data_IF_111937418813
#
_entry.id   IF_111937418813
#
_cell.length_a   1.000
_cell.length_b   1.000
_cell.length_c   1.000
_cell.angle_alpha   90.00
_cell.angle_beta   90.00
_cell.angle_gamma   90.00
#
_symmetry.space_group_name_H-M   'P 1'
#
loop_
_entity.id
_entity.type
_entity.pdbx_description
1 polymer ?
#
# COMPACT_ATOMS: atom_id res chain seq x y z
N UNK A 1 -13.39 7.70 -27.53
CA UNK A 1 -13.33 7.93 -25.94
C UNK A 1 -13.41 6.08 -25.49
N UNK A 2 -12.88 6.46 -24.52
CA UNK A 2 -13.13 5.29 -23.22
C UNK A 2 -14.19 5.46 -23.04
N UNK A 3 -15.06 4.34 -22.46
CA UNK A 3 -15.97 4.26 -21.79
C UNK A 3 -15.97 5.36 -20.20
N UNK A 4 -16.61 5.71 -19.94
CA UNK A 4 -16.73 6.34 -18.28
C UNK A 4 -16.27 4.96 -17.19
N UNK A 5 -17.29 4.19 -17.58
CA UNK A 5 -17.00 2.63 -16.47
C UNK A 5 -15.23 2.46 -16.53
N UNK A 6 -15.21 2.64 -17.62
CA UNK A 6 -13.42 2.15 -17.71
C UNK A 6 -12.53 3.20 -16.88
N UNK A 7 -12.43 4.66 -17.19
CA UNK A 7 -12.33 5.62 -16.31
C UNK A 7 -12.39 4.96 -14.76
N UNK A 8 -13.38 4.79 -14.48
CA UNK A 8 -13.60 4.82 -12.70
C UNK A 8 -13.15 3.69 -12.40
N UNK A 9 -13.27 2.50 -13.17
CA UNK A 9 -12.28 1.12 -12.69
C UNK A 9 -10.78 1.75 -12.45
N UNK A 10 -10.45 2.49 -13.18
CA UNK A 10 -8.63 2.62 -13.39
C UNK A 10 -8.61 3.67 -12.32
N UNK A 11 -9.26 4.81 -11.93
CA UNK A 11 -9.52 5.67 -10.82
C UNK A 11 -9.38 4.64 -9.67
N UNK A 12 -10.61 4.13 -9.09
CA UNK A 12 -10.11 3.21 -7.77
C UNK A 12 -9.42 2.07 -7.68
N UNK A 13 -9.16 1.38 -8.50
CA UNK A 13 -7.38 0.85 -8.58
C UNK A 13 -6.33 2.15 -8.12
N UNK A 14 -6.33 2.69 -8.94
CA UNK A 14 -5.38 4.21 -8.18
C UNK A 14 -5.36 4.47 -6.98
N UNK A 15 -7.21 4.72 -7.05
CA UNK A 15 -7.15 4.85 -4.92
C UNK A 15 -6.38 3.90 -3.71
N UNK A 16 -7.28 2.95 -4.31
CA UNK A 16 -6.52 1.91 -3.67
C UNK A 16 -4.94 1.36 -3.56
N UNK A 17 -3.89 1.61 -4.36
CA UNK A 17 -3.06 1.40 -4.31
C UNK A 17 -1.85 2.96 -3.85
N UNK A 18 -2.87 4.07 -4.27
CA UNK A 18 -2.52 5.28 -3.33
C UNK A 18 -1.96 4.82 -1.70
N UNK A 19 -3.71 4.60 -1.21
CA UNK A 19 -3.44 4.55 0.23
C UNK A 19 -3.17 3.30 0.69
N UNK A 20 -2.43 2.43 -0.32
CA UNK A 20 -1.11 1.46 0.32
C UNK A 20 -0.16 1.67 0.18
N UNK A 21 0.10 2.14 -0.79
CA UNK A 21 1.73 2.82 -1.31
C UNK A 21 2.15 3.79 0.34
N UNK A 22 1.11 4.98 0.15
CA UNK A 22 0.90 6.05 1.43
C UNK A 22 0.95 5.57 2.43
N UNK A 23 0.49 4.23 2.76
CA UNK A 23 0.57 3.69 4.29
C UNK A 23 -0.77 3.88 4.39
N UNK A 24 -1.62 5.03 4.69
CA UNK A 24 -2.64 5.91 4.78
C UNK A 24 -3.64 4.89 4.88
N UNK A 25 -4.24 3.77 4.23
CA UNK A 25 -5.35 2.81 4.97
C UNK A 25 -5.44 1.81 3.45
N UNK A 26 -5.56 0.40 4.14
CA UNK A 26 -5.88 -0.49 3.48
C UNK A 26 -7.30 -0.98 3.28
N UNK A 27 -7.62 -1.01 1.71
CA UNK A 27 -8.94 -1.56 1.56
C UNK A 27 -9.91 -1.86 0.40
N UNK A 28 -10.83 -2.84 -0.23
CA UNK A 28 -10.78 -3.78 -0.62
C UNK A 28 -12.12 -3.34 -1.99
N UNK A 29 -12.09 -1.58 -2.46
CA UNK A 29 -12.91 -0.99 -3.42
C UNK A 29 -12.85 -1.54 -4.89
N UNK A 30 -13.80 -2.03 -5.48
CA UNK A 30 -14.76 -2.41 -6.80
C UNK A 30 -15.37 -1.87 -7.29
N UNK A 31 -15.57 -1.76 -8.58
CA UNK A 31 -16.42 -0.98 -9.20
C UNK A 31 -17.56 -1.65 -10.27
N UNK A 32 -18.81 -2.10 -9.90
CA UNK A 32 -19.72 -2.42 -10.05
C UNK A 32 -20.93 -1.65 -10.78
N UNK A 33 -21.12 -1.66 -11.85
CA UNK A 33 -21.91 -0.55 -13.00
C UNK A 33 -21.20 0.59 -12.82
N UNK A 34 -21.90 1.35 -12.60
CA UNK A 34 -21.45 2.68 -11.92
C UNK A 34 -21.55 3.18 -10.63
N UNK A 35 -21.36 2.36 -9.90
CA UNK A 35 -20.92 2.55 -8.46
C UNK A 35 -19.60 1.83 -7.69
N UNK A 36 -19.34 2.38 -6.75
CA UNK A 36 -17.95 1.88 -5.62
C UNK A 36 -18.78 0.50 -5.29
N UNK A 37 -18.16 -0.18 -4.84
CA UNK A 37 -18.02 -1.33 -3.73
C UNK A 37 -17.45 -1.30 -3.02
N UNK A 38 -17.35 -1.88 -2.01
CA UNK A 38 -17.05 -1.74 -0.41
C UNK A 38 -17.37 -3.15 0.13
N UNK A 39 -16.73 -4.71 0.35
CA UNK A 39 -17.02 -5.65 0.72
C UNK A 39 -16.31 -6.50 1.81
N UNK A 40 -17.43 -6.75 3.15
CA UNK A 40 -17.17 -6.47 4.25
C UNK A 40 -17.39 -8.30 4.34
N UNK A 41 -16.44 -8.82 5.79
CA UNK A 41 -16.58 -10.26 6.04
C UNK A 41 -18.03 -10.45 6.92
N UNK A 42 -18.57 -11.41 6.85
CA UNK A 42 -20.00 -11.88 7.49
C UNK A 42 -20.29 -11.56 8.98
N UNK A 43 -18.60 -11.70 9.76
CA UNK A 43 -18.92 -11.47 11.12
C UNK A 43 -18.42 -10.36 11.41
N UNK A 44 -18.47 -9.48 10.46
CA UNK A 44 -18.77 -7.88 10.92
C UNK A 44 -20.36 -7.30 10.74
N UNK A 45 -20.88 -6.39 12.18
CA UNK A 45 -22.03 -5.72 12.03
C UNK A 45 -21.90 -4.65 11.17
N UNK A 46 -22.84 -3.63 10.90
CA UNK A 46 -23.07 -2.63 10.18
C UNK A 46 -22.40 -1.76 11.06
N UNK A 47 -22.32 -1.61 11.86
CA UNK A 47 -21.79 -0.46 13.06
C UNK A 47 -20.07 -0.24 13.14
N UNK A 48 -19.79 -1.69 12.90
CA UNK A 48 -18.15 -2.31 12.93
C UNK A 48 -17.50 -1.63 11.45
N UNK A 49 -18.75 -2.13 10.06
CA UNK A 49 -18.50 -1.77 8.74
C UNK A 49 -18.31 0.00 9.14
N UNK A 50 -19.28 0.83 9.50
CA UNK A 50 -19.69 2.25 9.61
C UNK A 50 -18.13 2.52 10.24
N UNK A 51 -17.28 2.15 11.10
CA UNK A 51 -16.64 2.77 12.04
C UNK A 51 -15.29 2.60 11.05
N UNK A 52 -15.07 1.37 10.71
CA UNK A 52 -14.43 1.20 9.36
C UNK A 52 -14.48 2.41 8.49
N UNK A 53 -15.33 2.85 7.80
CA UNK A 53 -15.68 3.90 6.74
C UNK A 53 -15.40 4.87 7.31
N UNK A 54 -16.10 5.56 8.21
CA UNK A 54 -15.19 6.54 9.39
C UNK A 54 -14.00 6.88 9.27
N UNK A 55 -13.18 5.66 9.73
CA UNK A 55 -11.47 5.71 10.05
C UNK A 55 -10.72 6.00 8.99
N UNK A 56 -11.61 5.42 7.76
CA UNK A 56 -11.06 5.67 5.66
C UNK A 56 -11.17 6.85 5.91
N UNK A 57 -12.29 8.03 6.22
CA UNK A 57 -12.72 9.10 5.86
C UNK A 57 -11.10 10.15 6.54
N UNK A 58 -11.52 9.92 7.63
CA UNK A 58 -10.64 10.26 9.01
C UNK A 58 -8.75 10.39 7.78
N UNK A 59 -8.69 9.36 8.10
CA UNK A 59 -7.20 8.99 8.05
C UNK A 59 -6.48 9.41 6.65
N UNK A 60 -7.30 9.20 5.48
CA UNK A 60 -7.14 10.15 3.99
C UNK A 60 -7.33 11.65 3.96
N UNK A 61 -8.36 12.41 5.38
CA UNK A 61 -8.00 13.81 5.72
C UNK A 61 -7.46 14.36 6.28
N UNK A 62 -6.57 13.73 6.96
CA UNK A 62 -5.81 13.71 8.08
C UNK A 62 -4.16 13.61 6.99
N UNK A 63 -4.04 12.60 6.20
CA UNK A 63 -2.68 12.74 5.49
C UNK A 63 -3.09 13.46 3.97
N UNK A 64 -4.04 13.50 3.39
CA UNK A 64 -4.25 14.59 2.36
C UNK A 64 -4.31 16.07 2.20
N UNK A 65 -5.33 16.43 3.52
CA UNK A 65 -5.67 17.63 4.10
C UNK A 65 -5.07 18.30 5.11
N UNK A 66 -4.06 17.69 5.97
CA UNK A 66 -4.00 17.71 7.41
C UNK A 66 -4.77 18.05 8.20
N UNK A 67 -6.15 18.36 8.00
CA UNK A 67 -7.31 18.86 8.82
C UNK A 67 -8.66 18.72 7.90
N UNK A 68 -9.57 18.52 8.15
CA UNK A 68 -10.81 18.52 8.17
C UNK A 68 -11.48 20.02 7.48
N UNK A 69 -10.93 21.02 8.10
CA UNK A 69 -11.35 22.62 7.87
C UNK A 69 -10.38 22.85 6.42
N UNK A 70 -9.16 21.94 5.95
CA UNK A 70 -8.35 21.96 4.71
C UNK A 70 -9.22 21.64 3.46
N UNK A 71 -9.84 20.30 4.04
CA UNK A 71 -10.74 19.53 3.36
C UNK A 71 -11.74 19.99 2.48
N UNK A 72 -12.52 20.93 2.89
CA UNK A 72 -13.58 22.06 2.63
C UNK A 72 -13.52 22.38 0.99
N UNK A 73 -11.69 23.25 1.05
CA UNK A 73 -11.26 24.04 0.01
C UNK A 73 -10.99 22.63 -1.06
N UNK A 74 -10.65 21.55 -0.52
CA UNK A 74 -9.61 20.63 -1.51
C UNK A 74 -10.51 20.05 -2.11
N UNK A 75 -11.48 19.46 -1.44
CA UNK A 75 -12.21 18.35 -1.87
C UNK A 75 -14.08 18.37 -1.95
N UNK A 76 -14.35 18.02 -2.74
CA UNK A 76 -15.81 17.84 -2.26
C UNK A 76 -16.27 16.82 -1.29
N UNK A 77 -16.66 17.48 0.13
CA UNK A 77 -16.50 16.96 1.14
C UNK A 77 -17.74 16.01 1.52
N UNK A 78 -19.09 16.69 0.77
CA UNK A 78 -20.21 15.51 0.72
C UNK A 78 -20.20 14.45 0.40
N UNK A 79 -19.06 14.39 -0.78
CA UNK A 79 -18.90 12.76 -1.55
C UNK A 79 -17.48 12.19 -1.20
N UNK A 80 -16.73 12.71 -0.01
CA UNK A 80 -15.21 12.22 0.35
C UNK A 80 -15.04 11.14 1.19
N UNK A 81 -14.46 9.99 1.20
CA UNK A 81 -14.55 9.36 -0.26
C UNK A 81 -15.84 9.14 -0.91
N UNK A 82 -16.40 8.88 -0.25
CA UNK A 82 -17.73 8.40 -0.62
C UNK A 82 -19.33 9.22 -0.34
N UNK A 83 -20.39 9.60 -0.91
CA UNK A 83 -21.34 9.98 0.20
C UNK A 83 -21.77 9.22 0.80
N UNK A 84 -21.74 9.12 2.34
CA UNK A 84 -22.52 8.08 3.00
C UNK A 84 -24.02 8.32 3.14
N UNK A 85 -24.63 9.03 2.71
CA UNK A 85 -26.24 9.19 2.96
C UNK A 85 -26.86 8.48 1.64
N UNK A 86 -25.55 9.00 0.36
CA UNK A 86 -26.52 8.00 -0.52
C UNK A 86 -26.13 6.56 -0.92
N UNK A 87 -24.97 6.13 0.33
CA UNK A 87 -24.53 4.33 0.26
C UNK A 87 -25.78 3.18 0.49
N UNK A 88 -26.05 2.50 -0.02
CA UNK A 88 -26.78 1.39 0.27
C UNK A 88 -25.98 0.56 0.86
N UNK A 89 -26.31 -0.28 1.98
CA UNK A 89 -26.28 -1.79 2.09
C UNK A 89 -27.09 -2.78 1.73
N UNK A 90 -26.53 -4.14 1.32
CA UNK A 90 -26.74 -4.42 0.89
C UNK A 90 -26.32 -6.03 1.31
N UNK A 91 -26.78 -7.26 1.99
CA UNK A 91 -26.41 -8.45 2.88
C UNK A 91 -27.16 -9.45 2.12
N UNK A 92 -25.84 -10.76 2.18
CA UNK A 92 -26.59 -11.77 1.76
C UNK A 92 -25.56 -12.34 2.75
N UNK A 93 -26.31 -14.42 2.52
CA UNK A 93 -25.85 -15.10 3.73
C UNK A 93 -25.14 -15.17 4.47
N UNK A 94 -23.57 -13.99 3.42
CA UNK A 94 -21.83 -14.66 3.53
C UNK A 94 -21.12 -13.37 3.29
N UNK A 95 -22.11 -12.10 3.45
CA UNK A 95 -20.80 -10.90 3.37
C UNK A 95 -22.07 -9.51 3.61
N UNK A 96 -21.76 -8.65 4.11
CA UNK A 96 -22.04 -7.10 3.76
C UNK A 96 -21.25 -6.52 2.99
N UNK A 97 -21.94 -5.50 2.34
CA UNK A 97 -21.70 -4.54 0.89
C UNK A 97 -22.20 -3.48 1.13
N UNK A 98 -21.53 -2.52 0.95
CA UNK A 98 -21.69 -1.13 0.79
C UNK A 98 -21.52 -1.09 -0.09
N UNK A 99 -22.14 -0.06 -1.36
CA UNK A 99 -22.06 0.51 -2.32
C UNK A 99 -22.75 1.91 -2.72
N UNK A 100 -21.56 2.46 -3.48
CA UNK A 100 -22.28 4.23 -3.17
C UNK A 100 -21.90 4.59 -5.04
N UNK A 101 -23.12 5.75 -5.52
CA UNK A 101 -22.53 5.70 -6.85
C UNK A 101 -21.60 6.78 -6.91
N UNK A 102 -21.02 6.95 -8.60
CA UNK A 102 -19.81 7.26 -8.82
C UNK A 102 -20.25 8.55 -9.36
N UNK A 103 -20.77 9.97 -8.84
CA UNK A 103 -20.98 10.89 -8.85
C UNK A 103 -19.92 11.88 -9.24
N UNK A 104 -20.14 12.54 -10.33
CA UNK A 104 -18.81 13.45 -11.10
C UNK A 104 -17.88 14.37 -9.83
N UNK A 105 -18.56 14.77 -8.69
CA UNK A 105 -17.77 14.84 -7.45
C UNK A 105 -16.60 14.01 -7.01
N UNK A 106 -17.33 12.55 -6.79
CA UNK A 106 -16.55 11.05 -6.26
C UNK A 106 -15.21 10.94 -7.57
N UNK A 107 -15.93 10.72 -8.89
CA UNK A 107 -14.69 10.83 -9.83
C UNK A 107 -13.52 11.79 -9.89
N UNK A 108 -14.11 13.04 -9.16
CA UNK A 108 -12.76 14.34 -9.23
C UNK A 108 -12.09 14.11 -7.94
N UNK A 109 -12.79 13.90 -6.83
CA UNK A 109 -11.86 13.48 -5.70
C UNK A 109 -10.67 12.59 -5.86
N UNK A 110 -11.43 11.65 -6.69
CA UNK A 110 -10.24 10.24 -6.81
C UNK A 110 -9.12 10.60 -7.77
N UNK A 111 -9.31 11.72 -8.82
CA UNK A 111 -8.43 12.81 -9.68
C UNK A 111 -7.78 13.24 -8.96
N UNK A 112 -7.86 13.78 -7.81
CA UNK A 112 -7.20 14.89 -6.66
C UNK A 112 -6.38 13.91 -6.04
N UNK A 113 -6.66 12.58 -5.84
CA UNK A 113 -5.45 12.20 -4.64
C UNK A 113 -4.22 11.54 -5.07
N UNK A 114 -5.17 11.21 -6.81
CA UNK A 114 -3.64 10.52 -7.49
C UNK A 114 -3.15 11.56 -8.34
N UNK A 115 -3.29 12.93 -8.31
CA UNK A 115 -2.62 14.14 -8.74
C UNK A 115 -1.70 14.48 -7.29
N UNK A 116 -2.24 14.40 -5.91
CA UNK A 116 -1.44 15.21 -5.06
C UNK A 116 -0.36 14.10 -4.53
N UNK A 117 -0.39 12.65 -4.50
CA UNK A 117 0.11 11.62 -4.11
C UNK A 117 1.16 11.32 -5.15
N UNK A 118 0.85 11.78 -6.73
CA UNK A 118 2.39 12.52 -7.70
C UNK A 118 2.83 13.25 -7.24
N UNK A 119 2.76 14.27 -6.80
CA UNK A 119 3.37 15.62 -6.35
C UNK A 119 4.47 15.82 -5.34
N UNK A 120 3.64 14.33 -3.98
CA UNK A 120 4.43 14.50 -2.53
C UNK A 120 5.55 13.35 -3.28
N UNK A 121 5.13 12.10 -4.06
CA UNK A 121 6.18 11.35 -4.28
C UNK A 121 6.82 12.54 -5.13
N UNK A 122 6.92 13.22 -5.60
CA UNK A 122 7.82 13.93 -6.34
C UNK A 122 8.46 15.03 -5.94
N UNK A 123 7.86 15.70 -4.55
CA UNK A 123 8.42 16.38 -3.18
C UNK A 123 9.75 15.84 -2.67
N UNK A 124 9.08 14.40 -2.25
CA UNK A 124 10.20 13.77 -1.72
C UNK A 124 11.69 13.28 -2.09
N UNK A 125 11.30 13.15 -3.77
CA UNK A 125 12.53 12.92 -4.80
C UNK A 125 13.60 14.03 -4.39
N UNK A 126 12.85 15.56 -4.62
CA UNK A 126 13.23 16.65 -4.48
C UNK A 126 14.36 16.36 -3.45
N UNK A 127 13.26 16.65 -1.60
CA UNK A 127 13.82 16.55 -0.53
C UNK A 127 15.21 15.74 -0.11
N UNK A 128 15.02 14.72 -0.98
CA UNK A 128 16.50 13.63 -0.83
C UNK A 128 17.75 14.19 -1.52
N UNK A 129 17.46 15.50 -2.22
CA UNK A 129 18.61 16.63 -2.72
C UNK A 129 19.08 17.56 -2.00
N UNK A 130 18.55 17.89 -0.85
CA UNK A 130 18.89 19.17 0.32
C UNK A 130 19.23 18.48 1.68
N UNK A 131 20.12 18.95 2.11
CA UNK A 131 20.85 18.90 3.33
C UNK A 131 19.98 19.24 4.69
N UNK A 132 19.04 20.11 4.75
CA UNK A 132 17.76 20.52 5.22
C UNK A 132 16.54 20.00 4.75
N UNK A 133 15.70 19.07 5.88
CA UNK A 133 14.79 18.49 5.08
C UNK A 133 13.86 19.43 5.30
N UNK A 134 13.41 20.28 6.48
CA UNK A 134 12.53 21.33 6.80
C UNK A 134 12.26 21.99 5.17
N UNK A 135 13.43 22.50 4.43
CA UNK A 135 14.04 23.28 3.80
C UNK A 135 12.38 23.01 2.70
N UNK A 136 12.09 21.97 1.91
CA UNK A 136 10.74 21.52 1.22
C UNK A 136 9.37 22.46 1.92
N UNK A 137 9.46 21.86 2.81
CA UNK A 137 8.18 22.21 3.47
C UNK A 137 7.79 22.99 3.71
N UNK A 138 8.96 24.14 4.53
CA UNK A 138 8.83 25.53 4.81
C UNK A 138 8.96 26.62 3.49
N UNK A 139 9.04 26.07 2.36
CA UNK A 139 9.12 26.76 1.08
C UNK A 139 8.01 26.47 0.43
N UNK A 140 7.41 25.16 0.29
CA UNK A 140 5.78 24.85 -0.29
C UNK A 140 4.78 25.12 0.92
N UNK A 141 3.44 24.82 -0.17
CA UNK A 141 2.35 25.37 0.54
C UNK A 141 1.02 24.92 -0.43
N UNK A 142 0.21 24.00 0.46
CA UNK A 142 -1.49 24.06 -0.30
C UNK A 142 -2.00 24.80 -0.63
N UNK A 143 -2.45 25.25 -1.64
CA UNK A 143 -3.59 26.82 -1.80
C UNK A 143 -4.49 26.66 -2.65
N UNK A 144 -5.94 27.37 -1.94
CA UNK A 144 -7.14 26.96 -2.59
C UNK A 144 -7.25 27.37 -4.12
N UNK A 145 -7.88 26.78 -5.03
CA UNK A 145 -7.70 26.69 -6.18
C UNK A 145 -9.07 26.82 -6.93
N UNK A 146 -9.09 27.33 -8.32
CA UNK A 146 -10.66 27.40 -9.40
C UNK A 146 -10.70 25.36 -9.28
N UNK A 147 -11.40 25.02 -9.05
CA UNK A 147 -11.88 23.33 -8.87
C UNK A 147 -12.41 22.89 -9.85
N UNK A 148 -13.11 24.45 -10.82
CA UNK A 148 -13.71 24.00 -12.49
C UNK A 148 -12.52 24.14 -12.98
N UNK A 149 -11.30 24.71 -12.75
CA UNK A 149 -10.06 23.79 -13.98
C UNK A 149 -9.18 23.18 -13.78
N UNK A 150 -8.80 22.85 -12.54
CA UNK A 150 -7.79 22.31 -11.76
C UNK A 150 -7.65 21.05 -11.02
N UNK A 151 -7.24 20.15 -10.56
CA UNK A 151 -7.34 18.96 -10.13
C UNK A 151 -6.46 19.35 -8.38
N UNK A 152 -4.98 20.28 -8.67
CA UNK A 152 -4.27 20.32 -7.54
C UNK A 152 -3.52 21.48 -7.74
N UNK A 153 -3.07 22.46 -6.83
CA UNK A 153 -1.93 23.40 -6.62
C UNK A 153 -1.44 23.73 -5.49
N UNK A 154 -0.18 24.24 -5.86
CA UNK A 154 0.93 23.99 -4.80
C UNK A 154 1.91 25.43 -5.15
N UNK A 155 1.68 26.28 -4.42
CA UNK A 155 2.39 27.80 -4.18
C UNK A 155 3.86 27.11 -3.61
N UNK A 156 5.05 27.86 -3.83
CA UNK A 156 6.47 28.00 -3.95
C UNK A 156 7.00 29.33 -3.46
N UNK A 157 7.81 29.27 -2.51
CA UNK A 157 8.41 30.62 -1.58
C UNK A 157 9.73 30.79 -2.73
N UNK A 158 10.24 28.97 -2.83
CA UNK A 158 11.30 29.64 -3.62
C UNK A 158 11.39 29.16 -5.26
N UNK A 159 11.84 30.32 -6.57
CA UNK A 159 11.51 29.71 -7.73
C UNK A 159 12.53 28.23 -8.10
N UNK A 160 13.67 28.22 -7.80
CA UNK A 160 14.47 26.86 -7.94
C UNK A 160 13.42 25.83 -7.64
N UNK A 161 13.04 25.71 -6.10
CA UNK A 161 12.41 24.81 -5.95
C UNK A 161 11.08 24.40 -6.86
N UNK A 162 10.71 25.57 -7.47
CA UNK A 162 9.40 25.71 -8.17
C UNK A 162 9.78 25.15 -9.57
N UNK A 163 11.17 25.48 -9.85
CA UNK A 163 11.77 25.08 -11.31
C UNK A 163 12.06 23.17 -11.28
N UNK A 164 12.64 22.80 -10.20
CA UNK A 164 12.84 21.42 -9.44
C UNK A 164 12.27 20.65 -9.70
N UNK A 165 10.18 21.11 -9.02
CA UNK A 165 9.51 20.36 -9.31
C UNK A 165 8.35 20.00 -10.43
N UNK A 166 8.56 21.04 -11.21
CA UNK A 166 8.09 21.56 -12.47
C UNK A 166 9.35 20.70 -13.77
N UNK A 167 10.06 20.23 -12.95
CA UNK A 167 10.96 19.62 -14.11
C UNK A 167 11.42 18.04 -13.79
N UNK A 168 10.97 17.73 -12.29
CA UNK A 168 10.88 16.39 -11.88
C UNK A 168 9.94 15.85 -11.81
N UNK A 169 8.58 16.32 -12.21
CA UNK A 169 6.69 16.36 -11.77
C UNK A 169 6.86 15.77 -13.62
N UNK A 170 6.99 16.71 -14.16
CA UNK A 170 7.42 16.95 -15.74
C UNK A 170 7.95 15.52 -16.48
N UNK A 171 9.44 15.16 -15.98
CA UNK A 171 9.85 13.85 -16.54
C UNK A 171 8.96 12.70 -16.13
N UNK A 172 9.13 12.19 -14.83
CA UNK A 172 8.10 11.11 -14.54
C UNK A 172 7.05 11.21 -15.15
N UNK A 173 6.03 11.97 -15.56
CA UNK A 173 5.04 12.40 -16.20
C UNK A 173 4.89 12.06 -18.13
N UNK A 174 5.81 12.24 -18.13
CA UNK A 174 6.16 12.12 -19.44
C UNK A 174 6.82 10.41 -19.86
N UNK A 175 7.57 9.95 -18.72
CA UNK A 175 8.53 8.71 -18.90
C UNK A 175 7.04 7.30 -19.08
N UNK A 176 5.90 7.83 -18.25
CA UNK A 176 4.96 6.76 -18.74
C UNK A 176 4.27 6.67 -20.10
N UNK A 177 4.71 5.52 -20.87
CA UNK A 177 4.21 5.09 -21.99
C UNK A 177 2.81 6.16 -22.82
N UNK A 178 1.70 5.88 -21.78
CA UNK A 178 0.46 6.77 -22.22
C UNK A 178 0.38 7.95 -21.58
N UNK A 179 1.36 8.36 -21.01
CA UNK A 179 1.09 9.82 -20.08
C UNK A 179 1.69 11.04 -21.58
N UNK A 180 0.96 12.75 -20.72
CA UNK A 180 1.00 13.58 -21.49
C UNK A 180 2.44 14.18 -22.06
N UNK A 181 2.87 14.22 -23.29
CA UNK A 181 4.35 14.52 -23.55
C UNK A 181 4.68 15.88 -23.20
N UNK A 182 3.80 16.68 -23.46
CA UNK A 182 4.54 18.41 -23.27
C UNK A 182 3.90 18.73 -21.35
N UNK A 183 4.58 19.67 -21.33
CA UNK A 183 4.46 19.77 -19.66
C UNK A 183 3.09 20.93 -19.71
N UNK A 184 3.34 21.59 -21.01
CA UNK A 184 1.84 22.64 -20.73
C UNK A 184 0.35 22.40 -20.85
N UNK A 185 0.97 20.98 -21.11
CA UNK A 185 -0.90 20.05 -21.69
C UNK A 185 -1.09 19.84 -20.22
N UNK A 186 -0.75 19.54 -19.07
CA UNK A 186 -1.11 19.26 -17.72
C UNK A 186 -0.12 19.66 -16.85
N UNK A 187 0.28 20.50 -17.03
CA UNK A 187 0.69 21.45 -15.76
C UNK A 187 0.55 23.61 -16.51
N UNK A 188 0.06 24.31 -15.70
CA UNK A 188 0.39 25.70 -15.93
C UNK A 188 0.74 26.51 -14.34
N UNK A 189 2.04 27.14 -14.90
CA UNK A 189 2.17 28.01 -13.81
C UNK A 189 1.76 29.29 -13.52
N UNK A 190 1.61 30.26 -12.58
CA UNK A 190 1.15 32.00 -12.36
C UNK A 190 1.99 31.97 -11.56
N UNK A 191 2.80 32.70 -11.69
CA UNK A 191 3.48 33.32 -10.39
C UNK A 191 4.89 32.28 -9.72
N UNK A 192 4.20 32.43 -8.88
CA UNK A 192 4.81 31.12 -7.37
C UNK A 192 4.13 29.66 -7.83
N UNK A 193 2.70 29.78 -8.32
CA UNK A 193 2.04 28.98 -8.43
C UNK A 193 2.11 27.57 -9.13
N UNK A 194 1.67 26.42 -9.06
CA UNK A 194 1.61 24.98 -9.98
C UNK A 194 0.62 24.75 -9.78
N UNK A 195 -0.01 24.29 -11.09
CA UNK A 195 -1.33 23.87 -11.12
C UNK A 195 -1.46 22.90 -11.65
N UNK A 196 -2.21 21.21 -11.53
CA UNK A 196 -2.55 20.35 -12.31
C UNK A 196 -3.75 20.93 -12.65
N UNK A 197 -4.01 20.32 -14.86
CA UNK A 197 -5.26 20.58 -15.33
C UNK A 197 -5.90 19.31 -15.04
N UNK A 198 -7.13 19.75 -14.97
CA UNK A 198 -8.50 19.15 -14.55
C UNK A 198 -8.60 17.66 -15.62
N UNK A 199 -8.24 17.80 -16.54
CA UNK A 199 -8.41 16.50 -17.65
C UNK A 199 -7.39 15.60 -17.53
N UNK A 200 -6.15 15.69 -16.22
CA UNK A 200 -4.67 15.20 -16.69
C UNK A 200 -5.03 13.24 -16.44
N UNK A 201 -5.95 13.38 -15.77
CA UNK A 201 -6.52 11.51 -15.89
C UNK A 201 -7.68 11.81 -16.34
N UNK A 202 -7.85 12.34 -17.82
CA UNK A 202 -9.27 11.68 -18.64
C UNK A 202 -8.88 10.55 -19.49
N UNK A 203 -7.55 9.87 -19.43
CA UNK A 203 -6.49 9.01 -20.34
C UNK A 203 -6.71 7.59 -19.39
N UNK A 204 -7.67 6.61 -19.57
CA UNK A 204 -7.95 5.39 -17.82
C UNK A 204 -6.52 4.95 -18.46
N UNK A 205 -6.09 4.02 -19.90
CA UNK A 205 -4.59 3.30 -19.77
C UNK A 205 -3.35 4.59 -18.92
N UNK A 206 -3.39 5.74 -19.28
CA UNK A 206 -2.30 6.65 -18.46
C UNK A 206 -2.64 6.14 -17.14
N UNK A 207 -3.81 6.40 -16.62
CA UNK A 207 -3.84 6.35 -14.91
C UNK A 207 -3.46 4.70 -14.35
N UNK A 208 -3.37 3.76 -15.79
CA UNK A 208 -3.21 2.28 -14.93
C UNK A 208 -1.33 2.38 -15.07
N UNK A 209 -0.86 3.06 -16.11
CA UNK A 209 0.36 3.34 -16.23
C UNK A 209 0.82 3.85 -14.97
N UNK A 210 0.48 4.53 -14.37
CA UNK A 210 0.64 4.83 -12.99
C UNK A 210 0.34 4.26 -11.79
N UNK A 211 -0.88 3.48 -11.95
CA UNK A 211 -0.79 2.51 -11.13
C UNK A 211 0.10 1.12 -10.89
N UNK A 212 0.43 0.71 -12.12
CA UNK A 212 1.46 0.12 -12.50
C UNK A 212 2.83 -0.03 -11.65
N UNK A 213 3.30 1.64 -11.64
CA UNK A 213 4.64 2.06 -11.02
C UNK A 213 4.47 1.65 -9.77
N UNK A 214 3.51 2.59 -8.93
CA UNK A 214 3.68 2.51 -7.31
C UNK A 214 2.85 1.14 -7.19
N UNK A 215 2.26 0.14 -7.18
CA UNK A 215 1.91 -1.27 -7.51
C UNK A 215 3.58 -2.15 -7.33
N UNK A 216 3.94 -2.07 -8.49
CA UNK A 216 5.82 -2.29 -8.73
C UNK A 216 6.52 -2.20 -7.51
N UNK A 217 6.69 -0.75 -7.45
CA UNK A 217 7.22 -0.48 -6.51
C UNK A 217 6.89 -1.27 -4.65
N UNK A 218 5.28 -1.34 -4.32
CA UNK A 218 5.24 -1.77 -3.30
C UNK A 218 5.49 -3.17 -3.09
N UNK A 219 5.01 -3.65 -4.35
CA UNK A 219 5.84 -5.18 -4.04
C UNK A 219 7.56 -5.98 -4.49
N UNK A 220 8.25 -4.82 -4.82
CA UNK A 220 9.35 -5.25 -4.34
C UNK A 220 9.77 -5.04 -3.39
N UNK A 221 8.85 -4.14 -2.88
CA UNK A 221 9.56 -3.79 -1.06
C UNK A 221 8.59 -5.29 -0.17
N UNK A 222 8.42 -6.17 -0.56
CA UNK A 222 7.97 -7.21 0.35
C UNK A 222 9.29 -8.37 0.80
N UNK A 223 10.15 -7.34 0.77
CA UNK A 223 11.25 -8.48 2.56
C UNK A 223 10.88 -7.95 3.86
N UNK A 224 10.45 -6.69 3.75
CA UNK A 224 10.24 -5.26 5.08
C UNK A 224 9.52 -6.41 5.14
N UNK A 225 10.43 -6.62 7.05
CA UNK A 225 9.58 -7.12 8.26
C UNK A 225 8.29 -6.51 8.82
N UNK A 226 7.79 -7.15 9.59
CA UNK A 226 6.24 -6.30 9.94
C UNK A 226 7.17 -5.57 10.75
N UNK A 227 8.11 -5.32 11.55
CA UNK A 227 8.36 -4.15 12.53
C UNK A 227 9.02 -3.20 11.59
N UNK A 228 9.10 -3.48 10.47
CA UNK A 228 9.21 -2.40 9.20
C UNK A 228 8.16 -1.85 8.69
N UNK A 229 7.13 -2.68 8.16
CA UNK A 229 6.28 -2.40 7.47
C UNK A 229 5.01 -3.13 8.10
N UNK A 230 3.98 -3.19 8.53
CA UNK A 230 2.99 -3.86 8.64
C UNK A 230 1.57 -4.06 7.44
N UNK A 231 1.69 -2.67 6.40
CA UNK A 231 1.12 -2.67 5.39
C UNK A 231 1.46 -4.41 4.42
N UNK A 232 3.11 -3.89 4.38
CA UNK A 232 3.33 -4.48 3.24
C UNK A 232 3.17 -6.37 3.72
N UNK A 233 3.40 -6.52 5.24
CA UNK A 233 2.76 -8.07 5.99
C UNK A 233 1.27 -8.79 5.78
N UNK A 234 0.50 -7.75 5.73
CA UNK A 234 -1.19 -7.85 5.27
C UNK A 234 -1.12 -8.36 4.01
N UNK A 235 -0.74 -7.28 2.68
CA UNK A 235 -0.26 -7.82 1.30
C UNK A 235 0.06 -9.20 1.78
N UNK A 236 1.57 -9.40 1.85
CA UNK A 236 2.34 -10.73 2.26
C UNK A 236 0.91 -11.84 2.36
N UNK A 237 0.40 -11.94 3.46
CA UNK A 237 -0.78 -12.32 3.88
C UNK A 237 -1.78 -12.84 3.11
N UNK A 238 -2.01 -11.65 2.61
CA UNK A 238 -3.58 -11.79 1.35
C UNK A 238 -2.96 -12.39 0.17
N UNK A 239 -1.74 -12.65 0.04
CA UNK A 239 -1.41 -13.33 -1.53
C UNK A 239 -0.95 -14.67 -0.67
N UNK A 240 -0.88 -15.12 -0.14
CA UNK A 240 -0.42 -16.17 0.73
C UNK A 240 -1.91 -16.98 0.66
N UNK A 241 -2.78 -16.20 1.39
CA UNK A 241 -4.08 -17.00 1.43
C UNK A 241 -4.95 -16.97 0.42
N UNK A 242 -5.03 -16.46 -0.77
CA UNK A 242 -5.30 -16.06 -2.12
C UNK A 242 -4.52 -17.49 -2.64
N UNK A 243 -3.40 -17.97 -2.37
CA UNK A 243 -2.69 -18.93 -3.06
C UNK A 243 -3.50 -20.33 -2.30
N UNK A 244 -3.35 -20.26 -1.30
CA UNK A 244 -4.31 -21.65 0.15
C UNK A 244 -5.54 -21.70 -0.36
N UNK A 245 -6.21 -20.41 -0.48
CA UNK A 245 -7.61 -21.10 -1.12
C UNK A 245 -7.90 -21.13 -2.60
N UNK A 246 -6.67 -21.00 -3.42
CA UNK A 246 -6.91 -21.55 -4.83
C UNK A 246 -6.82 -23.14 -4.80
N UNK A 247 -5.70 -23.75 -3.58
CA UNK A 247 -4.71 -24.88 -3.71
C UNK A 247 -5.41 -25.39 -1.97
N UNK A 248 -6.74 -25.58 -2.08
CA UNK A 248 -7.03 -26.14 -0.35
C UNK A 248 -6.32 -26.96 0.37
N UNK A 249 -6.03 -27.98 -0.56
CA UNK A 249 -5.38 -29.00 -0.25
C UNK A 249 -3.53 -29.15 0.43
N UNK A 250 -3.20 -28.11 -0.15
CA UNK A 250 -1.88 -28.02 0.05
C UNK A 250 -1.74 -26.91 1.25
N UNK A 251 -0.63 -27.72 2.55
CA UNK A 251 -0.20 -26.73 3.29
C UNK A 251 0.79 -25.67 2.77
N UNK A 252 0.00 -24.26 2.50
CA UNK A 252 1.09 -23.07 1.84
C UNK A 252 0.83 -22.30 3.16
N UNK A 253 1.54 -21.83 4.13
CA UNK A 253 1.21 -20.86 4.82
C UNK A 253 2.66 -20.00 4.87
N UNK A 254 3.07 -19.76 3.86
CA UNK A 254 4.95 -19.52 3.67
C UNK A 254 5.28 -18.82 2.41
N UNK A 255 6.37 -17.96 2.01
CA UNK A 255 6.73 -17.61 0.88
C UNK A 255 8.20 -17.80 0.78
N UNK A 256 8.74 -17.67 -0.62
CA UNK A 256 10.51 -17.33 -0.28
C UNK A 256 10.86 -16.69 -1.13
N UNK A 257 11.72 -15.85 -0.94
CA UNK A 257 11.94 -14.74 -1.87
C UNK A 257 13.46 -14.48 -2.49
N UNK A 258 13.59 -14.23 -3.51
CA UNK A 258 14.52 -14.18 -4.76
C UNK A 258 15.08 -12.66 -4.66
N UNK A 259 16.93 -12.27 -5.09
CA UNK A 259 16.88 -11.37 -6.08
C UNK A 259 16.83 -11.75 -7.82
N UNK A 260 16.14 -10.95 -8.23
CA UNK A 260 16.25 -10.88 -10.06
C UNK A 260 17.54 -10.42 -10.27
N UNK A 261 17.73 -11.62 -11.28
CA UNK A 261 19.82 -11.57 -11.58
C UNK A 261 20.23 -10.18 -12.61
N UNK A 262 19.10 -9.64 -13.09
CA UNK A 262 19.65 -8.66 -13.84
C UNK A 262 20.18 -6.97 -12.98
N UNK A 263 19.07 -7.27 -12.25
CA UNK A 263 19.09 -5.74 -11.89
C UNK A 263 19.54 -6.21 -10.28
N UNK A 264 19.63 -7.45 -9.57
CA UNK A 264 19.72 -7.31 -7.90
C UNK A 264 18.30 -7.39 -6.80
N UNK A 265 17.31 -6.59 -7.68
CA UNK A 265 16.25 -6.64 -6.68
C UNK A 265 15.49 -7.24 -6.16
N UNK A 266 14.82 -7.50 -5.34
CA UNK A 266 14.23 -8.71 -4.37
C UNK A 266 12.70 -8.65 -4.78
N UNK A 267 12.32 -8.87 -6.13
CA UNK A 267 11.37 -8.13 -6.99
C UNK A 267 10.90 -10.53 -7.36
N UNK A 268 11.32 -11.45 -6.92
CA UNK A 268 11.35 -13.01 -7.26
C UNK A 268 10.33 -13.02 -5.92
N UNK A 269 9.42 -14.28 -5.83
CA UNK A 269 7.96 -14.82 -4.52
C UNK A 269 8.00 -15.93 -5.43
N UNK A 270 8.00 -17.02 -4.71
CA UNK A 270 7.93 -18.69 -4.91
C UNK A 270 6.80 -18.70 -3.67
N UNK A 271 5.73 -19.09 -3.82
CA UNK A 271 5.39 -19.78 -2.56
C UNK A 271 6.08 -21.07 -2.21
N UNK A 272 6.28 -21.37 -0.71
CA UNK A 272 6.34 -22.76 -0.33
C UNK A 272 5.25 -23.79 0.23
N UNK A 273 5.41 -24.84 -0.05
CA UNK A 273 4.82 -26.31 0.40
C UNK A 273 5.06 -26.68 1.25
N UNK A 274 4.80 -27.17 2.60
CA UNK A 274 5.79 -27.93 3.96
C UNK A 274 4.80 -28.95 3.43
N UNK A 275 5.99 -30.06 3.45
CA UNK A 275 6.30 -31.83 3.57
C UNK A 275 5.65 -32.12 4.98
N UNK A 276 6.94 -31.56 5.73
CA UNK A 276 6.39 -31.42 7.50
C UNK A 276 8.02 -32.33 7.53
N UNK A 277 8.94 -32.65 6.90
CA UNK A 277 10.12 -33.30 6.38
C UNK A 277 11.05 -32.29 5.64
N UNK A 278 10.31 -32.06 4.57
CA UNK A 278 11.18 -31.07 3.93
C UNK A 278 10.23 -30.11 3.20
N UNK A 279 10.85 -28.93 2.40
CA UNK A 279 10.24 -27.81 2.03
C UNK A 279 9.93 -28.23 0.22
N UNK A 280 8.95 -27.90 -0.09
CA UNK A 280 9.24 -28.04 -2.01
C UNK A 280 8.35 -26.95 -2.26
N UNK A 281 8.29 -26.07 -3.96
CA UNK A 281 7.59 -25.33 -4.35
C UNK A 281 6.80 -26.14 -5.06
N UNK A 282 5.35 -25.13 -6.05
CA UNK A 282 4.53 -25.29 -6.70
C UNK A 282 5.02 -26.34 -7.91
N UNK A 283 4.52 -27.12 -8.21
CA UNK A 283 4.72 -27.79 -9.77
C UNK A 283 3.58 -26.91 -11.08
N UNK A 284 3.81 -27.26 -12.12
CA UNK A 284 3.18 -26.99 -13.20
C UNK A 284 1.59 -27.03 -13.19
N UNK A 285 1.26 -28.19 -12.71
CA UNK A 285 -0.30 -28.58 -12.62
C UNK A 285 -1.02 -27.18 -11.81
N UNK A 286 -0.58 -27.25 -10.51
CA UNK A 286 -0.66 -26.52 -9.47
C UNK A 286 -0.68 -24.86 -9.98
N UNK A 287 0.23 -24.61 -10.76
CA UNK A 287 0.65 -23.26 -11.03
C UNK A 287 -0.61 -23.37 -12.34
N UNK A 288 -0.63 -24.23 -13.34
CA UNK A 288 -1.80 -24.06 -14.03
C UNK A 288 -2.89 -23.59 -13.94
N UNK A 289 -3.55 -23.96 -12.57
CA UNK A 289 -4.72 -24.17 -11.91
C UNK A 289 -4.56 -22.85 -11.31
N UNK A 290 -3.79 -21.88 -11.08
CA UNK A 290 -3.57 -20.94 -10.30
C UNK A 290 -3.59 -19.76 -11.53
N UNK A 291 -2.97 -19.64 -12.95
CA UNK A 291 -3.07 -19.18 -13.56
C UNK A 291 -4.07 -18.91 -14.72
N UNK A 292 -4.75 -19.88 -15.35
CA UNK A 292 -6.04 -19.91 -15.77
C UNK A 292 -7.48 -20.03 -14.78
N UNK A 293 -7.35 -19.64 -13.67
CA UNK A 293 -8.83 -20.43 -12.77
C UNK A 293 -8.60 -19.10 -11.71
N UNK A 294 -7.45 -18.69 -10.97
CA UNK A 294 -7.54 -17.43 -10.31
C UNK A 294 -7.31 -16.45 -10.92
N UNK A 295 -6.28 -16.06 -12.05
CA UNK A 295 -5.79 -15.08 -12.91
C UNK A 295 -6.24 -15.04 -14.51
N UNK A 296 -7.59 -16.10 -14.88
CA UNK A 296 -8.31 -15.56 -15.60
C UNK A 296 -7.25 -15.90 -17.33
N UNK A 297 -5.82 -17.16 -16.73
CA UNK A 297 -5.57 -16.65 -17.69
C UNK A 297 -4.30 -16.15 -18.22
N UNK A 298 -3.96 -15.21 -17.64
CA UNK A 298 -2.73 -14.60 -16.94
C UNK A 298 -1.63 -15.22 -16.39
N UNK A 299 -0.44 -15.54 -16.97
CA UNK A 299 0.44 -16.25 -16.03
C UNK A 299 1.45 -15.60 -15.68
N UNK A 300 0.60 -15.61 -14.37
CA UNK A 300 1.48 -14.24 -13.00
C UNK A 300 2.55 -15.15 -12.59
N UNK A 301 2.23 -16.61 -12.87
CA UNK A 301 3.25 -17.82 -12.02
C UNK A 301 4.43 -18.13 -13.35
N UNK A 302 5.33 -18.61 -13.41
CA UNK A 302 6.41 -18.64 -14.50
C UNK A 302 7.32 -19.38 -13.57
N UNK A 303 8.05 -19.89 -14.53
CA UNK A 303 9.31 -20.46 -14.11
C UNK A 303 10.06 -19.83 -14.31
N UNK A 304 11.47 -19.60 -12.92
CA UNK A 304 12.01 -18.37 -13.50
C UNK A 304 13.72 -18.56 -12.45
N UNK A 305 13.47 -19.59 -12.34
CA UNK A 305 14.87 -20.66 -11.84
C UNK A 305 16.74 -20.15 -13.33
N UNK A 306 16.30 -19.16 -13.88
CA UNK A 306 17.29 -18.77 -14.76
C UNK A 306 17.29 -17.12 -14.38
N UNK A 307 16.54 -16.58 -13.94
CA UNK A 307 15.88 -15.30 -13.70
C UNK A 307 16.95 -15.05 -12.75
N UNK A 308 16.69 -16.06 -11.47
CA UNK A 308 16.97 -15.65 -9.77
C UNK A 308 18.50 -15.73 -10.00
N UNK A 309 19.29 -14.52 -9.52
CA UNK A 309 20.48 -14.67 -9.18
C UNK A 309 21.45 -16.03 -8.06
N UNK A 310 22.67 -16.17 -8.41
CA UNK A 310 23.08 -17.37 -7.98
C UNK A 310 23.13 -17.41 -6.62
N UNK A 311 23.52 -16.20 -5.96
CA UNK A 311 23.30 -16.47 -4.11
C UNK A 311 21.94 -16.69 -3.78
N UNK A 312 20.85 -16.54 -4.53
CA UNK A 312 19.63 -16.31 -4.17
C UNK A 312 18.86 -17.96 -4.48
N UNK A 313 20.24 -19.19 -5.04
CA UNK A 313 19.41 -20.07 -5.53
C UNK A 313 19.30 -20.88 -4.64
N UNK A 314 18.05 -22.01 -4.07
CA UNK A 314 17.52 -22.64 -3.44
C UNK A 314 19.20 -24.37 -3.56
N UNK A 315 19.67 -23.99 -1.85
CA UNK A 315 20.93 -24.78 -1.54
C UNK A 315 20.43 -26.53 -2.45
N UNK A 316 19.52 -26.98 -2.33
CA UNK A 316 18.89 -28.22 -2.96
C UNK A 316 18.44 -27.47 -4.35
N UNK A 317 19.14 -28.55 -5.64
CA UNK A 317 18.91 -27.94 -6.33
C UNK A 317 17.38 -28.43 -7.64
N UNK A 318 16.43 -27.55 -6.82
CA UNK A 318 15.23 -27.76 -7.72
C UNK A 318 15.56 -27.69 -9.23
N UNK A 319 14.65 -28.49 -10.05
CA UNK A 319 14.61 -28.45 -11.86
C UNK A 319 14.42 -27.14 -11.95
N UNK A 320 12.54 -26.94 -11.75
CA UNK A 320 12.25 -25.57 -12.05
C UNK A 320 11.60 -25.27 -10.65
N UNK A 321 12.01 -23.81 -10.48
CA UNK A 321 11.07 -22.66 -9.57
C UNK A 321 9.84 -21.91 -9.98
N UNK A 322 9.22 -22.44 -9.77
CA UNK A 322 7.78 -21.37 -10.27
C UNK A 322 7.46 -20.33 -8.97
N UNK A 323 7.54 -19.37 -9.88
CA UNK A 323 7.76 -18.00 -9.07
C UNK A 323 6.52 -16.60 -9.54
N UNK A 324 6.14 -15.41 -9.25
CA UNK A 324 5.88 -14.38 -9.20
C UNK A 324 6.91 -14.09 -9.57
N UNK A 325 6.93 -12.82 -10.98
CA UNK A 325 8.01 -11.65 -10.88
C UNK A 325 7.46 -10.40 -10.63
N UNK A 326 8.16 -9.35 -9.48
CA UNK A 326 7.20 -7.94 -9.46
C UNK A 326 8.35 -7.02 -10.13
N UNK A 327 9.32 -7.96 -10.70
CA UNK A 327 9.70 -6.61 -11.94
C UNK A 327 9.10 -6.22 -12.62
N UNK A 328 8.47 -7.01 -13.72
CA UNK A 328 7.23 -6.67 -14.58
C UNK A 328 6.25 -6.05 -13.87
N UNK A 329 5.51 -4.71 -14.16
CA UNK A 329 4.24 -4.18 -13.91
C UNK A 329 3.31 -4.62 -13.99
N UNK A 330 2.91 -5.30 -15.28
CA UNK A 330 1.64 -5.58 -15.33
C UNK A 330 1.51 -6.81 -14.82
N UNK A 331 2.69 -7.71 -14.45
CA UNK A 331 2.13 -8.73 -12.99
C UNK A 331 1.78 -8.38 -11.56
N UNK A 332 3.01 -7.24 -11.09
CA UNK A 332 2.26 -6.92 -9.88
C UNK A 332 0.85 -5.97 -10.04
N UNK A 333 0.59 -5.49 -11.05
CA UNK A 333 -0.99 -4.41 -11.48
C UNK A 333 -2.06 -6.08 -11.45
N UNK A 334 -1.84 -7.13 -12.01
CA UNK A 334 -2.26 -8.20 -12.13
C UNK A 334 -2.88 -8.41 -10.74
N UNK A 335 -1.89 -9.04 -9.92
CA UNK A 335 -1.59 -9.62 -8.31
C UNK A 335 -2.67 -8.64 -7.44
N UNK A 336 -2.10 -7.26 -7.31
CA UNK A 336 -3.00 -6.51 -6.64
C UNK A 336 -4.13 -6.33 -6.83
N UNK A 337 -5.07 -6.31 -8.19
CA UNK A 337 -6.30 -6.38 -9.12
C UNK A 337 -6.95 -7.70 -8.23
N UNK A 338 -6.42 -8.56 -8.41
CA UNK A 338 -6.62 -9.91 -7.69
C UNK A 338 -7.03 -9.83 -6.57
N UNK A 339 -6.17 -9.47 -5.96
CA UNK A 339 -6.64 -9.79 -4.27
C UNK A 339 -7.54 -8.72 -4.08
N UNK A 340 -7.63 -7.69 -4.11
CA UNK A 340 -8.78 -6.63 -4.15
C UNK A 340 -9.94 -7.28 -4.65
N UNK A 341 -10.14 -7.85 -5.61
CA UNK A 341 -11.59 -8.50 -6.17
C UNK A 341 -11.93 -9.75 -5.12
N UNK A 342 -10.67 -10.19 -4.78
CA UNK A 342 -10.81 -11.58 -4.11
C UNK A 342 -11.24 -11.44 -2.53
N UNK A 343 -11.14 -10.16 -1.88
CA UNK A 343 -10.98 -9.90 -0.61
C UNK A 343 -12.37 -9.16 0.08
N UNK A 344 -12.46 -9.34 1.54
CA UNK A 344 -13.13 -8.90 2.24
C UNK A 344 -12.62 -7.90 3.51
N UNK A 345 -13.16 -7.00 3.16
CA UNK A 345 -12.78 -6.33 4.97
C UNK A 345 -13.46 -7.10 6.07
N UNK A 346 -11.92 -7.69 6.67
CA UNK A 346 -12.58 -8.64 8.50
C UNK A 346 -12.83 -7.55 9.29
N UNK A 347 -12.79 -7.82 10.48
CA UNK A 347 -13.25 -7.86 11.94
C UNK A 347 -12.23 -6.84 12.52
N UNK A 348 -11.03 -7.09 11.42
CA UNK A 348 -9.73 -6.36 12.87
C UNK A 348 -9.14 -5.33 11.91
N UNK A 349 -10.31 -4.77 10.86
CA UNK A 349 -10.08 -3.88 9.96
C UNK A 349 -8.54 -4.07 8.65
N UNK A 350 -8.78 -5.40 8.14
CA UNK A 350 -7.49 -5.98 7.17
C UNK A 350 -8.18 -7.05 6.07
N UNK A 351 -7.56 -6.71 4.88
CA UNK A 351 -7.80 -7.95 3.94
C UNK A 351 -7.93 -9.45 4.73
N UNK A 352 -8.74 -9.96 4.15
CA UNK A 352 -8.67 -11.50 4.09
C UNK A 352 -9.43 -11.80 2.84
N UNK A 353 -9.16 -12.89 2.36
CA UNK A 353 -9.75 -12.99 0.92
C UNK A 353 -10.90 -14.51 1.30
N UNK A 354 -11.83 -14.24 0.69
CA UNK A 354 -13.24 -14.48 0.23
C UNK A 354 -13.13 -15.88 -0.77
N UNK A 355 -13.08 -17.25 0.38
CA UNK A 355 -12.99 -18.28 -0.46
C UNK A 355 -13.89 -18.61 -1.17
N UNK A 356 -15.31 -18.09 -1.58
CA UNK A 356 -16.44 -17.81 -2.49
C UNK A 356 -16.10 -17.57 -4.01
N UNK A 357 -14.80 -16.22 -3.70
CA UNK A 357 -14.39 -15.59 -4.66
C UNK A 357 -13.30 -16.56 -5.60
N UNK A 358 -12.47 -17.29 -5.35
CA UNK A 358 -11.38 -17.78 -5.28
C UNK A 358 -11.57 -19.68 -5.80
N UNK A 359 -11.50 -19.63 -7.16
CA UNK A 359 -11.93 -20.84 -7.71
C UNK A 359 -10.59 -22.07 -7.20
N UNK A 360 -11.22 -22.88 -5.94
CA UNK A 360 -10.50 -23.83 -5.89
C UNK A 360 -10.04 -24.93 -6.62
N UNK A 361 -8.49 -25.09 -6.30
CA UNK A 361 -8.61 -26.62 -7.41
C UNK A 361 -9.14 -27.48 -6.75
N UNK A 362 -10.41 -28.38 -6.90
CA UNK A 362 -10.53 -29.65 -6.18
C UNK A 362 -9.48 -31.04 -6.20
N UNK A 363 -9.78 -30.84 -5.17
CA UNK A 363 -8.54 -32.46 -5.12
C UNK A 363 -8.46 -33.74 -6.31
N UNK A 364 -7.52 -33.74 -6.15
CA UNK A 364 -7.73 -34.79 -7.10
C UNK A 364 -7.95 -36.57 -6.55
N UNK A 365 -9.10 -37.03 -6.85
CA UNK A 365 -9.54 -38.00 -6.02
C UNK A 365 -8.67 -39.10 -7.02
N UNK A 366 -7.60 -39.39 -6.04
CA UNK A 366 -6.94 -40.38 -6.34
C UNK A 366 -7.76 -41.89 -6.68
N UNK A 367 -8.12 -42.22 -7.79
CA UNK A 367 -9.28 -43.68 -7.72
C UNK A 367 -9.05 -44.80 -6.78
N UNK A 368 -10.31 -45.03 -5.98
CA UNK A 368 -9.54 -45.81 -4.96
C UNK A 368 -8.76 -47.05 -5.01
N UNK A 369 -7.79 -47.13 -4.45
CA UNK A 369 -6.82 -48.45 -4.94
C UNK A 369 -7.98 -49.16 -4.72
N UNK A 370 -7.82 -50.30 -5.89
CA UNK A 370 -8.45 -51.49 -6.21
C UNK A 370 -8.02 -52.50 -4.66
N UNK A 371 -9.42 -52.87 -4.34
CA UNK A 371 -9.43 -53.30 -2.69
C UNK A 371 -8.84 -55.00 -3.38
N UNK A 372 -7.83 -55.38 -3.09
CA UNK A 372 -7.37 -56.48 -3.29
C UNK A 372 -8.30 -57.30 -1.95
N UNK A 373 -8.56 -58.21 -2.94
CA UNK A 373 -9.77 -58.94 -1.79
C UNK A 373 -9.05 -60.23 -1.04
N UNK A 374 -8.92 -60.22 0.00
CA UNK A 374 -8.64 -60.72 0.85
C UNK A 374 -9.39 -61.41 1.52
N UNK A 375 -10.05 -62.19 0.93
CA UNK A 375 -10.86 -63.33 1.84
C UNK A 375 -10.73 -64.13 3.18
N UNK A 376 -11.43 -63.59 4.25
CA UNK A 376 -10.91 -63.87 5.46
C UNK A 376 -12.02 -63.92 6.62
N UNK A 377 -12.22 -64.84 7.06
CA UNK A 377 -13.94 -65.03 7.74
C UNK A 377 -14.23 -64.24 8.83
N UNK A 378 -15.59 -64.04 9.16
CA UNK A 378 -16.46 -62.92 10.46
C UNK A 378 -15.68 -63.70 11.19
N UNK A 379 -16.19 -62.81 12.48
CA UNK A 379 -16.75 -62.84 13.66
C UNK A 379 -17.45 -62.13 13.95
N UNK A 380 -18.58 -61.84 14.85
CA UNK A 380 -19.53 -60.97 15.79
C UNK A 380 -18.83 -60.05 16.53
N UNK A 381 -18.93 -58.85 17.41
CA UNK A 381 -19.88 -58.49 18.04
C UNK A 381 -20.03 -56.80 18.39
N UNK A 382 -21.26 -56.77 18.68
CA UNK A 382 -21.73 -55.71 19.26
C UNK A 382 -21.08 -54.79 19.99
N UNK A 383 -21.44 -53.48 20.08
CA UNK A 383 -21.66 -52.39 20.85
C UNK A 383 -22.77 -51.12 20.58
N UNK A 384 -23.43 -50.40 21.23
CA UNK A 384 -24.18 -49.66 20.72
C UNK A 384 -24.90 -48.31 22.22
N UNK A 385 -25.23 -47.21 21.91
CA UNK A 385 -25.56 -45.85 22.57
C UNK A 385 -24.18 -45.05 23.46
N UNK A 386 -24.88 -44.20 23.27
CA UNK A 386 -23.74 -42.76 23.51
C UNK A 386 -24.15 -41.07 23.23
N UNK A 387 -25.41 -41.12 23.83
CA UNK A 387 -25.91 -39.95 23.31
C UNK A 387 -25.97 -38.35 24.44
N UNK A 388 -25.45 -37.49 24.55
CA UNK A 388 -25.76 -36.13 25.10
C UNK A 388 -24.25 -35.70 26.34
N UNK A 389 -24.73 -34.38 26.62
CA UNK A 389 -23.96 -33.95 27.76
C UNK A 389 -23.16 -32.79 26.97
N UNK A 390 -24.21 -31.21 27.13
CA UNK A 390 -23.54 -30.05 27.07
C UNK A 390 -23.75 -29.71 28.67
N UNK A 391 -22.74 -28.97 29.28
CA UNK A 391 -23.52 -27.84 30.16
C UNK A 391 -22.90 -26.46 30.15
N UNK A 392 -24.19 -25.69 29.95
CA UNK A 392 -23.89 -24.02 30.14
C UNK A 392 -23.92 -23.65 30.98
N UNK A 393 -23.13 -22.11 31.01
CA UNK A 393 -22.95 -20.84 32.18
C UNK A 393 -21.82 -21.02 33.19
N UNK A 394 -20.73 -20.47 33.23
CA UNK A 394 -20.71 -19.82 34.38
C UNK A 394 -20.30 -18.30 33.69
N UNK A 395 -20.86 -16.67 33.67
CA UNK A 395 -20.35 -15.98 34.37
C UNK A 395 -19.59 -15.03 34.26
N UNK A 396 -19.64 -14.01 33.33
CA UNK A 396 -19.86 -12.53 33.51
C UNK A 396 -18.23 -12.08 34.16
N UNK A 397 -17.51 -11.48 33.25
CA UNK A 397 -16.44 -10.32 33.72
C UNK A 397 -16.28 -9.29 32.81
N UNK A 398 -16.99 -8.24 33.43
CA UNK A 398 -17.16 -6.97 32.46
C UNK A 398 -15.94 -6.36 32.90
N UNK A 399 -15.27 -5.85 31.45
CA UNK A 399 -13.97 -4.93 31.46
C UNK A 399 -14.19 -3.69 30.77
N UNK A 400 -14.51 -3.11 30.87
CA UNK A 400 -14.27 -1.44 29.59
C UNK A 400 -13.23 -1.22 29.65
N UNK A 401 -12.57 -1.33 29.04
CA UNK A 401 -11.06 -0.46 28.77
C UNK A 401 -11.26 -0.27 26.82
N UNK A 402 -11.65 1.47 27.19
CA UNK A 402 -11.29 1.99 25.83
C UNK A 402 -9.98 2.18 24.80
N UNK A 403 -9.57 0.93 24.05
CA UNK A 403 -8.32 0.89 23.39
C UNK A 403 -8.87 2.21 22.15
N UNK A 404 -7.97 3.41 22.67
CA UNK A 404 -7.61 4.60 22.26
C UNK A 404 -6.45 4.56 21.40
N UNK A 405 -6.62 3.19 19.93
CA UNK A 405 -5.08 2.89 19.31
C UNK A 405 -4.52 3.98 18.96
N UNK A 406 -2.84 4.40 19.41
CA UNK A 406 -2.16 5.70 19.20
C UNK A 406 -1.97 5.49 17.74
N UNK A 407 -2.05 6.97 16.95
CA UNK A 407 -2.22 6.75 15.95
C UNK A 407 -1.06 6.52 14.85
N UNK A 408 -0.25 5.66 14.12
CA UNK A 408 0.96 6.19 13.25
C UNK A 408 1.65 7.41 13.13
N UNK A 409 1.64 7.94 14.16
CA UNK A 409 2.81 9.25 14.17
C UNK A 409 4.30 9.05 14.70
N UNK A 410 5.14 8.99 13.49
CA UNK A 410 6.40 9.16 13.72
C UNK A 410 6.80 10.34 15.19
N UNK A 411 6.74 10.13 15.74
CA UNK A 411 6.60 11.44 16.84
C UNK A 411 7.99 12.18 17.25
N UNK A 412 9.41 12.16 16.61
CA UNK A 412 10.17 12.85 17.22
C UNK A 412 9.83 13.40 18.47
N UNK A 413 10.26 13.53 19.52
CA UNK A 413 10.87 14.00 20.87
C UNK A 413 12.07 14.47 20.82
N UNK A 414 12.63 15.67 21.35
CA UNK A 414 13.41 16.48 21.51
C UNK A 414 13.12 16.33 23.19
N UNK A 415 14.42 15.97 23.97
CA UNK A 415 13.76 16.31 25.60
C UNK A 415 14.54 18.09 25.76
N UNK A 416 13.93 19.00 25.42
CA UNK A 416 13.98 19.99 26.56
C UNK A 416 13.01 20.86 26.30
N UNK A 417 11.74 20.80 27.49
CA UNK A 417 11.03 21.57 27.39
C UNK A 417 10.44 21.77 28.84
N UNK A 418 11.25 21.53 30.04
CA UNK A 418 10.77 21.95 31.43
C UNK A 418 10.85 23.07 31.93
N UNK A 419 9.22 24.12 32.01
CA UNK A 419 9.03 24.99 33.09
C UNK A 419 8.16 26.29 32.33
N UNK A 420 7.37 26.37 33.05
CA UNK A 420 6.47 27.47 33.67
C UNK A 420 5.42 27.65 32.46
N UNK A 421 4.32 27.98 32.70
CA UNK A 421 3.33 28.84 33.26
C UNK A 421 1.66 28.28 33.66
N UNK A 422 1.31 28.44 34.72
CA UNK A 422 0.06 29.09 34.99
C UNK A 422 -0.40 30.26 34.42
N UNK A 423 -1.67 30.25 33.87
CA UNK A 423 -2.46 32.03 34.49
C UNK A 423 -2.21 32.85 34.11
N UNK A 424 -3.03 33.16 33.45
CA UNK A 424 -4.41 34.84 32.95
C UNK A 424 -3.00 36.36 32.38
N UNK A 425 -4.28 36.12 31.43
CA UNK A 425 -5.10 37.39 31.23
C UNK A 425 -3.89 38.74 30.67
N UNK A 426 -5.41 39.76 29.79
CA UNK A 426 -5.32 41.20 29.47
C UNK A 426 -4.46 41.77 28.44
N UNK A 427 -5.29 41.78 27.25
CA UNK A 427 -5.35 43.07 26.54
C UNK A 427 -4.36 44.10 26.23
N UNK A 428 -4.54 44.34 25.45
CA UNK A 428 -4.16 46.15 25.27
C UNK A 428 -2.87 46.32 24.43
N UNK A 429 -2.67 46.80 22.78
CA UNK A 429 -2.06 47.56 21.95
C UNK A 429 -0.47 48.03 22.03
N UNK A 430 0.13 48.71 21.34
CA UNK A 430 1.17 48.92 20.68
C UNK A 430 1.85 49.51 19.76
N UNK A 431 2.37 50.62 19.14
CA UNK A 431 2.76 50.95 17.80
C UNK A 431 4.57 50.66 18.41
N UNK A 432 5.31 50.39 17.15
CA UNK A 432 6.79 50.67 17.02
C UNK A 432 7.21 50.33 16.13
N UNK A 433 7.93 51.24 15.64
CA UNK A 433 8.95 50.52 14.48
C UNK A 433 10.71 51.24 14.58
N UNK A 434 11.59 50.25 14.24
CA UNK A 434 12.24 51.02 13.55
C UNK A 434 13.99 50.48 13.28
N UNK A 435 14.42 49.67 12.44
CA UNK A 435 15.98 50.20 11.56
C UNK A 435 17.31 49.60 12.42
N UNK A 436 17.81 49.63 11.14
CA UNK A 436 19.96 49.45 11.08
C UNK A 436 20.04 47.84 11.90
N UNK A 437 21.01 47.09 10.66
CA UNK A 437 22.21 47.08 10.15
C UNK A 437 23.22 47.95 10.68
N UNK A 438 24.36 46.68 11.14
CA UNK A 438 25.66 47.20 10.19
C UNK A 438 26.92 45.85 9.67
N UNK A 439 27.67 45.79 9.52
CA UNK A 439 28.51 44.66 8.73
C UNK A 439 30.03 44.14 9.33
N UNK A 440 29.95 42.82 9.17
CA UNK A 440 31.35 42.13 8.97
C UNK A 440 32.85 42.85 10.00
N UNK A 441 33.25 41.93 10.49
CA UNK A 441 34.25 40.59 9.88
C UNK A 441 35.43 39.74 10.45
N UNK A 442 35.61 38.49 9.93
CA UNK A 442 37.24 37.97 10.03
C UNK A 442 38.09 38.53 9.91
N UNK A 443 39.43 37.78 10.56
CA UNK A 443 39.70 36.02 9.92
C UNK A 443 40.54 35.28 11.50
N UNK A 444 40.79 34.68 11.44
CA UNK A 444 41.90 33.57 11.89
C UNK A 444 43.02 34.03 11.60
N UNK A 445 44.15 33.26 12.42
CA UNK A 445 45.11 32.55 11.80
C UNK A 445 45.78 31.07 12.55
N UNK A 446 45.31 29.81 12.25
CA UNK A 446 46.47 28.55 11.70
C UNK A 446 47.28 28.10 12.82
N UNK A 447 47.05 26.78 12.79
CA UNK A 447 48.22 25.56 13.04
C UNK A 447 49.13 25.84 14.61
N UNK A 448 49.42 24.48 14.99
CA UNK A 448 50.16 23.45 14.71
C UNK A 448 49.78 22.29 15.23
N UNK A 449 50.60 20.63 15.11
CA UNK A 449 51.08 19.89 14.96
C UNK A 449 52.41 18.97 15.25
N UNK A 450 52.75 18.01 16.22
CA UNK A 450 51.95 16.56 15.97
C UNK A 450 52.51 15.75 17.43
N UNK A 451 51.87 14.73 17.72
CA UNK A 451 53.01 13.70 17.41
C UNK A 451 52.12 12.29 18.30
N UNK A 452 52.27 11.23 17.39
CA UNK A 452 52.57 9.44 17.12
C UNK A 452 52.40 9.24 18.62
N UNK A 453 51.89 7.66 18.39
CA UNK A 453 52.31 6.60 19.17
C UNK A 453 50.72 5.71 20.10
N UNK A 454 50.33 4.82 19.33
CA UNK A 454 50.13 3.41 19.63
C UNK A 454 49.61 2.10 19.23
N UNK A 455 49.25 1.26 19.10
CA UNK A 455 48.68 0.26 18.51
C UNK A 455 47.69 -1.12 19.26
N UNK A 456 46.92 -1.27 18.79
CA UNK A 456 46.14 -2.38 19.59
C UNK A 456 44.90 -3.01 19.93
N UNK A 457 44.79 -4.12 18.51
CA UNK A 457 43.58 -5.38 18.81
C UNK A 457 42.57 -4.98 18.88
N UNK A 458 41.70 -5.94 17.83
CA UNK A 458 40.40 -6.63 17.82
C UNK A 458 39.33 -5.45 18.08
N UNK A 459 38.45 -6.28 16.91
CA UNK A 459 37.27 -5.59 16.60
C UNK A 459 35.84 -6.56 16.81
N UNK A 460 34.69 -6.65 17.13
CA UNK A 460 33.32 -7.61 16.76
C UNK A 460 32.78 -6.38 15.67
N UNK A 461 32.91 -6.88 14.52
CA UNK A 461 32.22 -5.84 13.55
C UNK A 461 30.36 -6.36 14.27
N UNK A 462 29.80 -5.21 14.43
CA UNK A 462 28.43 -4.90 13.97
C UNK A 462 28.00 -5.49 12.33
N UNK A 463 26.73 -6.63 12.47
CA UNK A 463 26.10 -6.42 11.26
C UNK A 463 25.78 -4.98 11.24
N UNK A 464 25.67 -3.94 9.75
CA UNK A 464 25.00 -3.08 9.56
C UNK A 464 23.73 -3.29 9.66
N UNK A 465 23.07 -2.62 9.39
CA UNK A 465 21.36 -2.50 9.28
C UNK A 465 21.44 -1.75 7.70
N UNK A 466 20.87 -2.49 7.34
CA UNK A 466 20.31 -2.06 5.74
C UNK A 466 19.51 -0.82 6.00
N UNK A 467 20.38 0.19 5.34
CA UNK A 467 19.49 1.53 5.58
C UNK A 467 18.62 1.58 3.91
N UNK A 468 17.57 2.49 3.87
CA UNK A 468 16.95 2.85 3.08
C UNK A 468 17.38 3.30 1.60
N UNK A 469 18.83 3.42 1.75
CA UNK A 469 19.44 3.89 0.82
C UNK A 469 19.85 3.14 -0.38
N UNK A 470 18.73 2.09 -1.07
CA UNK A 470 19.01 1.44 -2.14
C UNK A 470 18.40 1.94 -3.85
N UNK A 471 16.93 2.40 -3.29
CA UNK A 471 16.20 2.29 -4.30
C UNK A 471 16.05 4.08 -4.71
N UNK A 472 16.54 4.85 -4.57
CA UNK A 472 16.42 6.09 -4.59
C UNK A 472 17.66 6.31 -5.89
N UNK A 473 18.90 5.33 -5.72
CA UNK A 473 20.05 5.72 -6.43
C UNK A 473 19.31 5.25 -8.08
N UNK A 474 18.37 4.77 -8.78
CA UNK A 474 17.91 4.18 -10.09
C UNK A 474 17.62 4.81 -10.68
N UNK A 475 17.11 6.58 -10.77
CA UNK A 475 16.79 7.29 -11.91
C UNK A 475 17.47 8.37 -11.87
N UNK A 476 18.08 8.55 -12.88
CA UNK A 476 18.77 9.62 -13.53
C UNK A 476 18.65 9.53 -15.31
#
# INVERSE_FOLDING_TARGET
MPSTNQINRELVKAFNSVLLFDETFITNLTVEEDHIVLSFDKNMNIDQCREYLINMRGSIVEEFCGSESAADDLFYTDSFPFNFNQGKWTTDSSKHRFSVPIEKEVVRNLKYLLANSLVQFTTNVIMESYSDQDYVDDNTREVSFDRKSYLYCIRFKNRELQNSLVNSFSSKVKSYKNGPKKTKDFLEEKGSDVYIKKGFFDNPQFIKDVVMDKVSLTYRNLEMSRDENETIEILKFAMVDLIRKSLPHLPIDSVWHASHKENGELSILAPIVDCGDHVKFLNEKEVDHINNKVFGGTKVFRDVKNDIAERGLPTYGAEQIYAIDFANPDIAYCVMDKITESSVINKDYKLSIDPARVPAMKPQTLAPSEKVRIDGPSADTSADSGFGGSPKNSVIGKSHTGNSRKLLRLNYYDEDAQRIKDDNSAKDSGFGASSARSFSNQPEPTLDQPSVSQSGQCSPKKRTSISKNQFALFYS
#
